data_IF_910146222207
#
_entry.id   IF_910146222207
#
_cell.length_a   1.000
_cell.length_b   1.000
_cell.length_c   1.000
_cell.angle_alpha   90.00
_cell.angle_beta   90.00
_cell.angle_gamma   90.00
#
_symmetry.space_group_name_H-M   'P 1'
#
loop_
_entity.id
_entity.type
_entity.pdbx_description
1 polymer ?
#
# COMPACT_ATOMS: atom_id res chain seq x y z
N UNK A 1 23.51 4.54 -4.04
CA UNK A 1 23.45 5.24 -5.47
C UNK A 1 23.24 6.15 -5.20
N UNK A 2 24.03 6.72 -6.58
CA UNK A 2 24.00 7.87 -6.96
C UNK A 2 23.23 9.20 -6.68
N UNK A 3 23.19 10.27 -6.87
CA UNK A 3 22.30 11.28 -6.33
C UNK A 3 21.17 11.71 -7.34
N UNK A 4 21.90 11.44 -8.59
CA UNK A 4 21.16 11.66 -10.06
C UNK A 4 20.63 10.62 -10.56
N UNK A 5 20.85 9.17 -10.14
CA UNK A 5 20.71 7.96 -10.02
C UNK A 5 19.05 8.32 -9.27
N UNK A 6 19.20 8.68 -8.08
CA UNK A 6 18.07 8.30 -7.18
C UNK A 6 16.59 9.44 -7.94
N UNK A 7 17.44 10.66 -8.16
CA UNK A 7 16.62 11.57 -8.80
C UNK A 7 15.62 11.05 -9.94
N UNK A 8 16.70 10.41 -10.99
CA UNK A 8 15.89 10.12 -12.16
C UNK A 8 14.76 8.61 -11.90
N UNK A 9 15.49 7.87 -10.94
CA UNK A 9 14.48 6.31 -10.61
C UNK A 9 13.34 6.94 -10.04
N UNK A 10 13.44 7.88 -8.98
CA UNK A 10 12.03 8.74 -8.43
C UNK A 10 11.25 8.89 -9.09
N UNK A 11 11.52 9.66 -10.54
CA UNK A 11 10.85 10.66 -11.21
C UNK A 11 10.12 9.22 -12.32
N UNK A 12 10.81 8.72 -12.85
CA UNK A 12 10.25 7.55 -13.15
C UNK A 12 9.03 6.77 -12.68
N UNK A 13 9.05 6.55 -11.58
CA UNK A 13 8.46 5.63 -10.23
C UNK A 13 7.19 6.24 -9.52
N UNK A 14 7.39 7.84 -9.75
CA UNK A 14 6.81 8.91 -9.33
C UNK A 14 5.11 8.61 -10.32
N UNK A 15 5.23 8.65 -11.53
CA UNK A 15 3.92 8.33 -12.44
C UNK A 15 3.38 6.50 -12.03
N UNK A 16 3.60 5.85 -11.58
CA UNK A 16 2.69 4.31 -10.81
C UNK A 16 2.39 4.45 -9.77
N UNK A 17 3.24 5.79 -8.96
CA UNK A 17 2.42 6.17 -7.27
C UNK A 17 0.66 6.38 -7.78
N UNK A 18 0.47 6.07 -6.63
CA UNK A 18 -1.40 6.21 -6.36
C UNK A 18 -1.17 7.33 -5.09
N UNK A 19 -1.28 8.53 -5.29
CA UNK A 19 -0.94 9.63 -4.43
C UNK A 19 -2.72 9.38 -3.50
N UNK A 20 -2.41 9.68 -2.31
CA UNK A 20 -3.98 9.49 -1.47
C UNK A 20 -3.93 10.94 -1.46
N UNK A 21 -5.83 11.14 -1.45
CA UNK A 21 -6.33 12.40 -1.88
C UNK A 21 -6.34 13.10 -0.42
N UNK A 22 -6.49 12.08 0.86
CA UNK A 22 -6.14 13.19 1.98
C UNK A 22 -4.96 13.73 2.18
N UNK A 23 -4.80 15.42 2.08
CA UNK A 23 -3.76 16.36 2.49
C UNK A 23 -4.09 16.15 4.03
N UNK A 24 -2.51 16.03 4.63
CA UNK A 24 -2.25 16.07 6.43
C UNK A 24 -1.38 17.09 6.48
N UNK A 25 -2.10 18.07 7.11
CA UNK A 25 -1.39 19.30 7.77
C UNK A 25 -0.66 19.06 8.82
N UNK A 26 0.57 19.39 8.66
CA UNK A 26 1.41 19.44 9.72
C UNK A 26 2.10 20.89 10.08
N UNK A 27 1.66 21.74 9.48
CA UNK A 27 2.03 23.21 9.43
C UNK A 27 3.31 24.06 8.88
N UNK A 28 3.42 25.29 9.29
CA UNK A 28 4.59 25.60 8.46
C UNK A 28 5.33 26.72 9.28
N UNK A 29 6.64 26.72 9.48
CA UNK A 29 7.53 27.74 10.32
C UNK A 29 7.55 27.10 11.53
N UNK A 30 6.99 28.28 12.48
CA UNK A 30 7.40 27.40 14.18
C UNK A 30 6.10 26.36 14.63
N UNK A 31 5.15 26.46 13.58
CA UNK A 31 4.04 25.14 14.76
C UNK A 31 4.26 23.97 13.91
N UNK A 32 5.36 23.31 13.33
CA UNK A 32 5.81 22.35 12.78
C UNK A 32 5.23 21.30 13.96
N UNK A 33 4.68 20.60 13.54
CA UNK A 33 3.98 18.96 13.97
C UNK A 33 5.13 17.98 13.97
N UNK A 34 6.48 18.17 14.63
CA UNK A 34 7.58 17.01 14.63
C UNK A 34 7.23 15.22 14.64
N UNK A 35 6.37 15.28 15.90
CA UNK A 35 5.37 14.15 16.48
C UNK A 35 5.00 13.43 15.40
N UNK A 36 4.03 14.53 14.81
CA UNK A 36 2.98 13.62 13.67
C UNK A 36 3.95 13.54 12.47
N UNK A 37 4.91 13.82 12.40
CA UNK A 37 5.80 13.39 11.00
C UNK A 37 6.80 12.35 11.70
N UNK A 38 7.50 11.95 12.25
CA UNK A 38 8.14 11.14 12.98
C UNK A 38 7.25 9.64 12.95
N UNK A 39 5.74 9.79 13.43
CA UNK A 39 5.02 8.71 13.76
C UNK A 39 4.89 8.27 11.91
N UNK A 40 4.73 9.08 11.14
CA UNK A 40 4.22 9.23 9.51
C UNK A 40 5.46 8.08 8.89
N UNK A 41 6.53 8.98 9.46
CA UNK A 41 7.75 8.69 8.57
C UNK A 41 7.99 6.74 9.18
N UNK A 42 7.86 6.63 10.55
CA UNK A 42 8.24 5.35 11.05
C UNK A 42 6.96 4.04 10.61
N UNK A 43 5.13 4.77 10.83
CA UNK A 43 4.68 3.63 10.66
C UNK A 43 4.25 3.63 8.93
N UNK A 44 4.50 4.86 8.00
CA UNK A 44 4.18 4.39 6.67
C UNK A 44 5.72 3.22 6.22
N UNK A 45 6.70 4.74 6.27
CA UNK A 45 7.89 3.83 5.50
C UNK A 45 8.17 2.59 5.63
N UNK A 46 8.49 2.41 6.84
CA UNK A 46 9.11 0.75 7.72
C UNK A 46 9.95 0.89 6.92
N UNK A 47 11.21 1.45 7.23
CA UNK A 47 12.30 1.04 6.44
C UNK A 47 13.74 1.55 7.64
N UNK A 48 14.98 0.70 7.27
CA UNK A 48 15.59 1.45 8.46
C UNK A 48 16.60 2.07 7.87
N UNK A 49 16.76 2.58 6.12
CA UNK A 49 16.83 3.57 4.91
C UNK A 49 16.17 4.67 4.45
N UNK A 50 16.20 5.40 4.35
CA UNK A 50 14.86 6.57 3.65
C UNK A 50 15.66 7.04 2.45
N UNK A 51 15.62 6.84 1.59
CA UNK A 51 15.79 7.90 0.21
C UNK A 51 15.41 8.95 0.22
N UNK A 52 15.83 10.13 0.77
CA UNK A 52 15.82 11.43 0.72
C UNK A 52 15.82 11.97 -0.93
N UNK A 53 14.61 12.57 -1.66
CA UNK A 53 14.50 13.29 -2.80
C UNK A 53 14.47 14.88 -2.83
N UNK A 54 15.47 15.30 -3.10
CA UNK A 54 15.01 16.99 -3.05
C UNK A 54 16.31 17.22 -4.18
N UNK A 55 15.85 17.88 -5.28
CA UNK A 55 16.45 18.32 -6.30
C UNK A 55 16.98 17.45 -6.94
N UNK A 56 18.10 17.54 -8.13
CA UNK A 56 19.20 16.81 -9.11
C UNK A 56 20.25 16.40 -8.06
N UNK A 57 20.96 17.29 -7.52
CA UNK A 57 21.83 17.35 -6.39
C UNK A 57 22.12 16.57 -4.84
N UNK A 58 20.81 17.24 -4.65
CA UNK A 58 20.89 17.19 -2.91
C UNK A 58 20.03 15.63 -2.40
N UNK A 59 20.05 14.71 -3.73
CA UNK A 59 18.99 13.52 -3.20
C UNK A 59 20.72 12.56 -2.75
N UNK A 60 19.74 11.39 -1.86
CA UNK A 60 20.97 10.79 -1.01
C UNK A 60 19.79 9.66 -0.12
N UNK A 61 20.61 8.52 0.61
CA UNK A 61 20.01 7.62 1.25
C UNK A 61 20.54 8.25 2.41
N UNK A 62 19.88 8.03 4.16
CA UNK A 62 19.86 8.66 5.05
C UNK A 62 19.03 7.57 6.28
N UNK A 63 19.48 7.38 6.83
CA UNK A 63 19.06 6.72 8.17
C UNK A 63 17.90 6.69 8.57
N UNK A 64 16.98 6.06 9.08
CA UNK A 64 15.59 6.64 9.79
C UNK A 64 16.12 6.99 10.86
N UNK A 65 16.42 7.29 12.19
CA UNK A 65 16.63 7.75 12.91
C UNK A 65 17.51 9.32 12.57
N UNK A 66 18.36 9.49 11.46
CA UNK A 66 19.05 10.63 11.66
C UNK A 66 17.78 11.79 10.35
N UNK A 67 16.90 11.14 9.72
CA UNK A 67 16.33 11.63 9.03
C UNK A 67 15.63 12.67 9.35
N UNK A 68 15.06 13.33 10.11
CA UNK A 68 14.22 14.31 11.52
C UNK A 68 14.97 15.58 11.75
N UNK A 69 16.44 14.77 11.95
CA UNK A 69 17.30 15.93 11.91
C UNK A 69 17.66 16.47 10.50
N UNK A 70 18.02 16.02 9.22
CA UNK A 70 17.87 16.28 8.12
C UNK A 70 17.26 17.02 7.40
N UNK A 71 15.98 16.47 7.27
CA UNK A 71 14.79 17.69 6.90
C UNK A 71 14.20 18.62 7.99
N UNK A 72 14.87 19.06 9.21
CA UNK A 72 14.00 20.00 10.07
C UNK A 72 13.96 21.24 9.40
N UNK A 73 15.36 21.47 8.56
CA UNK A 73 15.68 23.07 8.03
C UNK A 73 14.55 23.19 6.35
N UNK A 74 14.06 21.95 6.13
CA UNK A 74 13.33 21.99 4.89
C UNK A 74 12.07 22.13 4.84
N UNK A 75 11.46 21.13 6.02
CA UNK A 75 10.33 21.63 6.20
C UNK A 75 9.10 23.14 6.71
N UNK A 76 8.63 23.02 5.58
CA UNK A 76 7.59 24.30 5.39
C UNK A 76 8.63 25.58 4.05
N UNK A 77 9.86 25.12 3.96
CA UNK A 77 10.46 25.90 3.25
C UNK A 77 10.57 25.67 1.67
N UNK A 78 10.75 24.34 1.43
CA UNK A 78 11.18 23.56 0.48
C UNK A 78 9.90 22.71 0.08
N UNK A 79 9.86 22.20 -1.35
CA UNK A 79 9.08 20.61 -1.85
C UNK A 79 10.05 19.80 -1.59
N UNK A 80 10.23 18.19 -1.06
CA UNK A 80 10.96 17.11 -1.40
C UNK A 80 10.11 15.87 -0.87
N UNK A 81 10.80 15.20 -1.53
CA UNK A 81 10.06 13.45 -0.93
C UNK A 81 10.73 13.03 0.01
N UNK A 82 10.37 11.74 0.81
CA UNK A 82 10.73 10.63 0.99
C UNK A 82 10.78 9.06 1.22
N UNK A 83 11.12 8.70 0.53
CA UNK A 83 11.01 7.03 -0.11
C UNK A 83 11.38 6.20 0.85
N UNK A 84 10.70 5.09 0.92
CA UNK A 84 11.55 3.77 1.59
C UNK A 84 12.30 2.92 0.63
N UNK A 85 13.53 2.34 0.93
CA UNK A 85 14.59 1.50 0.48
C UNK A 85 14.18 1.38 -0.94
N UNK A 86 12.54 0.14 -0.70
CA UNK A 86 12.30 -0.52 -1.65
C UNK A 86 11.28 0.73 -2.79
N UNK A 87 11.77 1.89 -2.83
CA UNK A 87 11.35 3.11 -3.51
C UNK A 87 9.59 2.54 -4.25
N UNK A 88 8.60 1.64 -2.98
CA UNK A 88 7.53 1.22 -3.32
C UNK A 88 6.19 2.45 -2.74
N UNK A 89 7.00 3.07 -1.49
CA UNK A 89 5.97 4.09 -0.98
C UNK A 89 7.03 5.13 -0.84
N UNK A 90 6.35 6.66 -1.03
CA UNK A 90 6.45 8.02 -0.94
C UNK A 90 5.68 8.78 0.25
N UNK A 91 6.53 9.65 0.82
CA UNK A 91 6.09 10.64 1.19
C UNK A 91 6.48 12.02 0.64
N UNK A 92 5.34 12.57 -0.07
CA UNK A 92 5.74 13.71 -0.84
C UNK A 92 5.38 14.94 0.14
N UNK A 93 6.14 16.13 1.05
CA UNK A 93 5.97 17.30 1.36
C UNK A 93 5.78 18.56 0.86
N UNK A 94 5.50 19.92 0.91
CA UNK A 94 4.84 20.64 0.20
C UNK A 94 5.55 22.09 1.15
N UNK A 95 5.64 23.20 0.81
CA UNK A 95 6.27 24.63 1.36
C UNK A 95 5.31 24.98 2.02
N UNK A 96 3.90 24.60 1.72
CA UNK A 96 2.35 25.54 2.49
C UNK A 96 2.24 24.91 3.63
N UNK A 97 2.65 23.33 3.59
CA UNK A 97 2.92 22.86 5.22
C UNK A 97 1.91 21.85 5.35
N UNK A 98 2.04 21.11 4.29
CA UNK A 98 0.80 19.57 4.00
C UNK A 98 1.80 18.92 3.15
N UNK A 99 1.42 17.35 4.05
CA UNK A 99 2.12 16.26 3.30
C UNK A 99 0.97 15.56 2.26
N UNK A 100 1.52 14.65 1.61
CA UNK A 100 0.67 13.67 1.14
C UNK A 100 0.68 12.23 1.01
N UNK A 101 0.91 11.00 1.24
CA UNK A 101 1.38 10.25 0.69
C UNK A 101 1.03 9.27 -0.40
N UNK A 102 1.96 8.61 -0.44
CA UNK A 102 1.78 7.84 -2.31
C UNK A 102 2.37 6.34 -1.78
N UNK A 103 1.68 5.59 -2.46
CA UNK A 103 1.76 4.17 -2.57
C UNK A 103 1.84 3.22 -4.09
N UNK A 104 2.96 2.67 -4.61
CA UNK A 104 2.90 2.04 -5.69
C UNK A 104 1.63 0.82 -5.59
N UNK A 105 0.84 0.95 -6.50
CA UNK A 105 0.22 0.11 -7.26
C UNK A 105 0.87 -1.18 -6.46
N UNK A 106 0.81 -2.11 -6.12
CA UNK A 106 1.24 -3.08 -5.93
C UNK A 106 0.40 -4.12 -7.17
N UNK A 107 0.53 -5.28 -7.45
CA UNK A 107 -0.38 -6.58 -7.46
C UNK A 107 -1.11 -6.62 -6.71
N UNK A 108 -2.30 -6.71 -7.13
CA UNK A 108 -3.33 -6.51 -6.37
C UNK A 108 -3.10 -7.86 -5.67
N UNK A 109 -2.68 -8.05 -4.49
CA UNK A 109 -2.61 -9.13 -3.65
C UNK A 109 -3.44 -9.32 -2.60
N UNK A 110 -5.01 -9.87 -3.33
CA UNK A 110 -5.67 -10.18 -3.18
C UNK A 110 -5.47 -10.91 -1.59
N UNK A 111 -5.80 -10.27 -0.66
CA UNK A 111 -5.58 -11.01 0.66
C UNK A 111 -5.80 -11.83 0.44
N UNK A 112 -5.21 -13.66 0.58
CA UNK A 112 -5.24 -14.38 0.92
C UNK A 112 -5.91 -15.14 2.17
N UNK A 113 -6.52 -14.09 2.92
CA UNK A 113 -7.21 -13.67 4.13
C UNK A 113 -8.52 -14.92 3.65
N UNK A 114 -8.91 -15.03 2.63
CA UNK A 114 -9.99 -15.89 1.91
C UNK A 114 -9.99 -17.20 1.73
N UNK A 115 -8.54 -17.56 1.32
CA UNK A 115 -8.20 -18.97 1.11
C UNK A 115 -8.18 -20.32 2.18
N UNK A 116 -8.58 -20.03 3.18
CA UNK A 116 -8.42 -20.84 4.35
C UNK A 116 -9.99 -20.99 4.79
N UNK A 117 -11.02 -20.33 4.12
CA UNK A 117 -12.37 -20.38 4.26
C UNK A 117 -13.38 -21.49 3.19
N UNK A 118 -12.53 -21.03 2.01
CA UNK A 118 -13.38 -21.80 0.65
C UNK A 118 -12.63 -23.42 0.96
N UNK A 119 -11.26 -23.75 1.04
CA UNK A 119 -10.96 -24.70 1.06
C UNK A 119 -11.63 -26.10 2.07
N UNK A 120 -12.61 -25.48 3.10
CA UNK A 120 -13.91 -25.96 3.63
C UNK A 120 -15.02 -26.43 2.66
N UNK A 121 -15.75 -25.75 2.18
CA UNK A 121 -16.60 -25.51 1.49
C UNK A 121 -16.99 -26.66 0.23
N UNK A 122 -15.53 -26.69 -0.50
CA UNK A 122 -14.99 -27.52 -1.50
C UNK A 122 -14.66 -29.11 -1.21
N UNK A 123 -14.77 -29.16 -0.23
CA UNK A 123 -14.46 -30.60 0.46
C UNK A 123 -16.27 -31.40 0.36
N UNK A 124 -17.04 -30.63 1.54
CA UNK A 124 -18.19 -30.88 1.24
C UNK A 124 -18.85 -31.07 -0.21
N UNK A 125 -18.89 -30.86 -1.15
CA UNK A 125 -19.45 -30.40 -2.49
C UNK A 125 -19.40 -31.53 -3.18
N UNK A 126 -17.93 -32.21 -2.73
CA UNK A 126 -17.97 -33.33 -3.83
C UNK A 126 -17.71 -34.53 -3.47
N UNK A 127 -18.38 -34.74 -1.94
CA UNK A 127 -19.15 -35.79 -1.48
C UNK A 127 -20.11 -35.93 -1.56
N UNK A 128 -21.45 -34.71 -2.13
CA UNK A 128 -22.40 -34.84 -2.76
C UNK A 128 -22.66 -35.32 -3.93
N UNK A 129 -21.74 -35.01 -4.68
CA UNK A 129 -21.80 -35.95 -5.99
C UNK A 129 -21.63 -36.62 -6.41
N UNK A 130 -20.45 -37.68 -5.55
CA UNK A 130 -20.12 -39.00 -5.84
C UNK A 130 -21.35 -39.72 -5.22
N UNK A 131 -22.76 -39.52 -4.12
CA UNK A 131 -23.89 -39.94 -3.98
C UNK A 131 -24.71 -40.05 -5.02
N UNK A 132 -25.00 -38.82 -5.94
CA UNK A 132 -25.78 -38.81 -6.98
C UNK A 132 -25.71 -39.59 -8.33
N UNK A 133 -24.19 -40.09 -8.22
CA UNK A 133 -24.12 -40.74 -9.53
C UNK A 133 -23.77 -42.27 -9.36
N UNK A 134 -24.25 -43.07 -8.25
CA UNK A 134 -24.76 -43.89 -7.96
C UNK A 134 -25.95 -44.56 -7.66
N UNK A 135 -26.94 -43.39 -7.88
CA UNK A 135 -28.61 -43.56 -7.70
C UNK A 135 -28.76 -43.79 -9.45
N UNK A 136 -28.32 -43.65 -10.38
CA UNK A 136 -28.43 -43.18 -12.15
C UNK A 136 -29.67 -42.15 -12.15
N UNK A 137 -29.52 -41.42 -11.14
CA UNK A 137 -30.72 -39.93 -11.74
C UNK A 137 -29.98 -39.02 -12.66
N UNK A 138 -30.74 -38.87 -13.86
CA UNK A 138 -30.37 -37.58 -14.36
C UNK A 138 -30.56 -36.51 -14.11
N UNK A 139 -29.92 -35.23 -14.35
CA UNK A 139 -29.61 -33.99 -13.47
C UNK A 139 -29.81 -33.14 -14.82
N UNK A 140 -31.08 -32.39 -14.79
CA UNK A 140 -31.15 -31.15 -15.49
C UNK A 140 -30.75 -30.26 -14.23
N UNK A 141 -29.23 -29.53 -14.61
CA UNK A 141 -29.16 -28.85 -13.95
C UNK A 141 -29.31 -27.17 -14.39
N UNK A 142 -30.54 -26.54 -13.27
CA UNK A 142 -30.86 -24.62 -13.87
C UNK A 142 -29.88 -24.37 -12.83
N UNK A 143 -29.04 -23.29 -12.86
CA UNK A 143 -28.50 -22.08 -12.23
C UNK A 143 -29.70 -21.09 -12.44
N UNK A 144 -30.34 -21.03 -11.08
CA UNK A 144 -30.64 -19.89 -11.18
C UNK A 144 -30.42 -19.61 -9.48
N UNK A 145 -30.53 -18.40 -9.11
CA UNK A 145 -30.77 -17.49 -7.73
C UNK A 145 -31.65 -17.88 -6.95
N UNK A 146 -31.53 -18.41 -5.39
CA UNK A 146 -32.43 -18.02 -4.74
C UNK A 146 -33.62 -19.35 -4.53
N UNK A 147 -33.17 -20.41 -4.02
CA UNK A 147 -34.33 -21.05 -3.21
C UNK A 147 -33.89 -22.35 -2.60
N UNK A 148 -33.25 -22.75 -1.57
CA UNK A 148 -34.05 -23.97 -0.81
C UNK A 148 -34.77 -24.94 -1.01
N UNK A 149 -35.11 -26.14 -1.54
CA UNK A 149 -36.00 -26.75 -0.74
C UNK A 149 -35.95 -27.88 -0.49
N UNK A 150 -35.71 -28.98 0.38
CA UNK A 150 -34.82 -30.18 0.49
C UNK A 150 -36.71 -30.79 0.46
N UNK A 151 -37.09 -31.57 -0.11
CA UNK A 151 -38.00 -32.83 0.54
C UNK A 151 -37.67 -34.02 -0.29
N UNK A 152 -36.94 -34.73 1.05
CA UNK A 152 -37.21 -36.57 0.99
C UNK A 152 -38.50 -36.65 1.27
N UNK A 153 -38.56 -37.81 0.25
CA UNK A 153 -39.70 -38.36 0.50
C UNK A 153 -39.53 -39.62 1.66
#
# INVERSE_FOLDING_TARGET
MDSRQLYKAAEHIRTTLTWEKNWIHFGTANDVKYDLINELIENFLQSEYINFVHERTNSGAVEATKILSAIKDLLGKNNFELWNDSMDRAIQFNRIGVLLKGKKKGPITFSMKWRISAIRYFSAFWKAQQICDLVGLSNKIWLSKSQIWLSCT
#
